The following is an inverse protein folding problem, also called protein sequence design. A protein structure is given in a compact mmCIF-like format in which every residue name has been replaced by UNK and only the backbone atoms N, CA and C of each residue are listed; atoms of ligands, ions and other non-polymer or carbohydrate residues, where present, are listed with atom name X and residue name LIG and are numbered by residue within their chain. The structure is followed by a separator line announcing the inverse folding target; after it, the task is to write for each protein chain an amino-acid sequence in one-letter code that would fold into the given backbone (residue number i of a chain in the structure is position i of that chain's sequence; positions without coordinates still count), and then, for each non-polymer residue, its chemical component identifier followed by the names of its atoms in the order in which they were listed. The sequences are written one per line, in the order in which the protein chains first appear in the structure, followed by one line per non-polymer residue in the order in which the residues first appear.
data_IF_600083534985
#
_entry.id   IF_600083534985
#
_cell.length_a   1.000
_cell.length_b   1.000
_cell.length_c   1.000
_cell.angle_alpha   90.00
_cell.angle_beta   90.00
_cell.angle_gamma   90.00
#
_symmetry.space_group_name_H-M   'P 1'
#
loop_
_entity.id
_entity.type
_entity.pdbx_description
1 polymer ?
#
# COMPACT_ATOMS: atom_id res chain seq x y z
N UNK A 1 10.83 0.88 24.08
CA UNK A 1 10.32 2.45 23.51
C UNK A 1 10.54 2.51 22.17
N UNK A 2 9.87 2.21 21.52
CA UNK A 2 9.10 2.20 19.98
C UNK A 2 7.59 2.87 20.35
N UNK A 3 7.59 4.36 20.49
CA UNK A 3 6.27 4.84 20.57
C UNK A 3 6.21 4.50 19.44
N UNK A 4 4.65 3.81 18.54
CA UNK A 4 3.61 3.73 17.04
C UNK A 4 3.80 5.34 17.12
N UNK A 5 4.29 5.99 16.24
CA UNK A 5 4.35 7.60 16.25
C UNK A 5 2.39 7.10 15.42
N UNK A 6 1.65 7.12 16.52
CA UNK A 6 0.37 7.40 16.02
C UNK A 6 -0.11 8.66 15.70
N UNK A 7 0.68 9.06 14.33
CA UNK A 7 0.61 10.38 13.93
C UNK A 7 -1.38 10.54 13.55
N UNK A 8 -1.78 11.68 13.57
CA UNK A 8 -2.76 12.21 13.35
C UNK A 8 -3.66 11.83 11.88
N UNK A 9 -4.32 10.16 12.29
CA UNK A 9 -4.83 9.91 11.88
C UNK A 9 -6.31 9.32 11.83
N UNK A 10 -6.24 10.04 13.03
CA UNK A 10 -8.05 9.71 13.77
C UNK A 10 -9.01 11.03 13.11
N UNK A 11 -8.51 11.92 12.69
CA UNK A 11 -9.56 13.12 12.48
C UNK A 11 -9.10 13.48 10.60
N UNK A 12 -8.93 12.50 9.58
CA UNK A 12 -8.51 12.52 8.63
C UNK A 12 -9.62 12.20 7.72
N UNK A 13 -10.52 11.42 8.03
CA UNK A 13 -11.68 10.90 6.97
C UNK A 13 -12.26 11.63 6.49
N UNK A 14 -12.47 12.66 7.38
CA UNK A 14 -13.69 13.97 7.34
C UNK A 14 -13.18 15.19 6.16
N UNK A 15 -11.47 15.29 6.39
CA UNK A 15 -11.01 15.96 5.72
C UNK A 15 -10.48 15.54 4.16
N UNK A 16 -10.26 14.10 4.33
CA UNK A 16 -10.13 14.27 3.08
C UNK A 16 -11.46 13.70 1.86
N UNK A 17 -12.79 13.26 2.70
CA UNK A 17 -13.87 13.53 1.94
C UNK A 17 -14.20 15.03 1.88
N UNK A 18 -13.71 16.55 2.38
CA UNK A 18 -13.74 17.66 2.23
C UNK A 18 -12.92 17.91 1.17
N UNK A 19 -12.14 17.27 1.11
CA UNK A 19 -10.82 17.44 -0.21
C UNK A 19 -11.03 17.31 -1.54
N UNK A 20 -11.66 16.05 -1.36
CA UNK A 20 -12.84 15.34 -2.65
C UNK A 20 -13.73 16.25 -3.12
N UNK A 21 -14.72 16.68 -2.11
CA UNK A 21 -16.08 17.20 -2.35
C UNK A 21 -15.42 18.61 -3.03
N UNK A 22 -14.56 19.25 -2.48
CA UNK A 22 -13.82 20.66 -3.01
C UNK A 22 -13.63 20.05 -4.65
N UNK A 23 -12.64 19.00 -4.90
CA UNK A 23 -12.37 18.84 -5.88
C UNK A 23 -13.65 18.73 -6.66
N UNK A 24 -14.16 17.76 -6.65
CA UNK A 24 -15.40 17.25 -7.21
C UNK A 24 -15.82 18.86 -7.75
N UNK A 25 -15.95 19.66 -7.03
CA UNK A 25 -17.01 21.19 -6.98
C UNK A 25 -16.04 21.68 -8.44
N UNK A 26 -15.19 22.02 -7.77
CA UNK A 26 -14.42 22.20 -9.15
C UNK A 26 -13.87 21.53 -10.57
N UNK A 27 -14.49 20.31 -10.11
CA UNK A 27 -14.31 19.99 -11.91
C UNK A 27 -15.98 19.34 -12.20
N UNK A 28 -16.69 20.31 -11.55
CA UNK A 28 -18.58 20.28 -12.05
C UNK A 28 -18.59 22.06 -12.21
N UNK A 29 -17.57 22.96 -12.26
CA UNK A 29 -17.09 24.52 -12.73
C UNK A 29 -16.52 24.84 -13.81
N UNK A 30 -15.47 23.63 -14.22
CA UNK A 30 -14.78 23.33 -14.95
C UNK A 30 -15.23 22.73 -16.39
N UNK A 31 -16.38 21.93 -15.80
CA UNK A 31 -17.04 21.40 -16.64
C UNK A 31 -18.16 22.32 -17.81
N UNK A 32 -18.61 23.18 -17.08
CA UNK A 32 -19.17 24.58 -17.72
C UNK A 32 -18.48 25.25 -18.63
N UNK A 33 -17.46 24.81 -18.90
CA UNK A 33 -16.42 25.65 -19.68
C UNK A 33 -16.10 24.95 -20.52
N UNK A 34 -15.77 25.97 -21.63
CA UNK A 34 -15.56 25.58 -22.83
C UNK A 34 -14.33 24.11 -23.15
N UNK A 35 -14.43 23.70 -24.25
CA UNK A 35 -13.09 22.52 -24.60
C UNK A 35 -12.33 22.65 -25.68
N UNK A 36 -10.89 22.05 -25.48
CA UNK A 36 -10.30 22.30 -26.85
C UNK A 36 -11.06 21.88 -27.83
N UNK A 37 -11.01 23.05 -28.92
CA UNK A 37 -10.94 23.04 -30.52
C UNK A 37 -12.72 23.09 -30.48
N UNK A 38 -13.53 23.53 -29.55
CA UNK A 38 -14.84 23.85 -29.60
C UNK A 38 -15.09 24.89 -30.95
N UNK A 39 -16.27 24.54 -31.81
CA UNK A 39 -16.35 25.24 -33.03
C UNK A 39 -15.52 25.40 -33.53
N UNK A 40 -14.30 24.91 -33.78
CA UNK A 40 -12.67 24.96 -34.83
C UNK A 40 -13.06 23.69 -35.80
N UNK A 41 -13.83 23.72 -36.77
CA UNK A 41 -13.78 22.84 -37.78
C UNK A 41 -12.29 23.28 -38.66
N UNK A 42 -11.59 22.11 -39.73
CA UNK A 42 -12.38 20.78 -39.65
C UNK A 42 -11.64 19.96 -38.96
N UNK A 43 -10.51 19.92 -38.36
CA UNK A 43 -10.62 19.32 -37.35
C UNK A 43 -10.37 19.16 -35.73
N UNK A 44 -10.74 20.24 -35.36
CA UNK A 44 -11.53 20.37 -34.00
C UNK A 44 -9.83 20.19 -32.68
N UNK A 45 -10.00 19.67 -31.96
CA UNK A 45 -9.19 19.35 -30.89
C UNK A 45 -8.90 18.36 -30.01
N UNK A 46 -7.98 18.46 -28.95
CA UNK A 46 -8.00 17.25 -28.15
C UNK A 46 -9.06 16.89 -27.78
N UNK A 47 -10.30 16.89 -27.71
CA UNK A 47 -11.43 16.38 -27.31
C UNK A 47 -12.94 15.73 -28.14
N UNK A 48 -12.14 16.36 -29.57
CA UNK A 48 -12.50 15.41 -30.61
C UNK A 48 -11.76 14.23 -30.69
N UNK A 49 -10.17 14.34 -30.74
CA UNK A 49 -9.33 13.09 -30.42
C UNK A 49 -9.71 12.04 -29.71
N UNK A 50 -10.16 12.50 -28.60
CA UNK A 50 -10.54 11.28 -27.53
C UNK A 50 -12.09 10.82 -27.71
N UNK A 51 -13.05 11.70 -28.62
CA UNK A 51 -14.17 10.98 -29.01
C UNK A 51 -13.65 10.06 -30.29
N UNK A 52 -13.21 10.43 -31.29
CA UNK A 52 -12.89 9.62 -32.17
C UNK A 52 -12.65 8.75 -32.04
N UNK A 53 -11.22 8.34 -30.61
CA UNK A 53 -10.87 7.28 -29.97
C UNK A 53 -12.17 6.20 -29.92
N UNK A 54 -13.10 6.60 -29.01
CA UNK A 54 -14.16 5.71 -28.45
C UNK A 54 -14.62 5.49 -29.88
N UNK A 55 -15.27 6.06 -30.54
CA UNK A 55 -15.89 5.67 -31.78
C UNK A 55 -15.10 4.98 -32.82
N UNK A 56 -13.80 5.12 -33.06
CA UNK A 56 -12.87 3.82 -33.77
C UNK A 56 -12.90 2.55 -33.10
N UNK A 57 -12.59 2.27 -31.48
CA UNK A 57 -12.44 1.33 -30.80
C UNK A 57 -13.97 1.13 -31.10
N UNK A 58 -14.72 1.27 -31.02
CA UNK A 58 -16.17 0.44 -30.93
C UNK A 58 -16.29 -0.04 -32.16
N UNK A 59 -16.33 0.32 -33.39
CA UNK A 59 -16.62 -0.04 -34.55
C UNK A 59 -15.84 -0.84 -35.33
N UNK A 60 -14.61 -0.52 -35.15
CA UNK A 60 -13.16 -1.22 -36.10
C UNK A 60 -13.22 -2.36 -35.36
N UNK A 61 -12.65 -3.37 -36.03
CA UNK A 61 -11.46 -4.85 -35.43
C UNK A 61 -10.22 -4.02 -34.98
N UNK A 62 -9.64 -4.94 -33.61
CA UNK A 62 -8.81 -4.73 -33.05
C UNK A 62 -7.60 -4.22 -33.77
N UNK A 63 -7.41 -5.37 -35.32
CA UNK A 63 -6.40 -5.12 -35.97
C UNK A 63 -6.12 -3.75 -36.80
N UNK A 64 -7.33 -2.75 -36.80
CA UNK A 64 -7.64 -1.68 -37.32
C UNK A 64 -7.27 -0.54 -36.60
N UNK A 65 -7.01 -0.75 -35.42
CA UNK A 65 -7.09 0.63 -34.67
C UNK A 65 -5.81 1.13 -34.55
N UNK A 66 -4.84 1.34 -35.12
CA UNK A 66 -3.69 1.41 -35.40
C UNK A 66 -2.92 1.95 -36.68
N UNK A 67 -4.02 1.27 -37.46
CA UNK A 67 -3.29 1.66 -39.34
C UNK A 67 -4.79 1.95 -39.55
N UNK A 68 -3.94 2.67 -41.03
CA UNK A 68 -4.73 3.54 -42.02
C UNK A 68 -5.74 2.36 -42.67
N UNK A 69 -7.37 2.71 -43.02
CA UNK A 69 -8.27 1.46 -43.76
C UNK A 69 -8.85 2.38 -44.46
N UNK A 70 -9.63 2.54 -45.36
CA UNK A 70 -10.92 2.71 -46.09
C UNK A 70 -11.68 3.35 -44.73
N UNK A 71 -11.81 3.16 -43.24
CA UNK A 71 -12.68 3.55 -42.63
C UNK A 71 -11.61 3.84 -41.14
N UNK A 72 -10.31 3.64 -41.11
CA UNK A 72 -9.70 4.44 -39.99
C UNK A 72 -8.81 5.61 -40.76
N UNK A 73 -9.03 6.77 -40.92
CA UNK A 73 -8.21 7.85 -41.29
C UNK A 73 -7.10 8.80 -40.33
N UNK A 74 -5.80 7.82 -40.07
CA UNK A 74 -5.01 8.15 -39.29
C UNK A 74 -4.68 9.61 -38.80
N UNK A 75 -4.60 10.20 -39.92
CA UNK A 75 -4.78 11.89 -40.35
C UNK A 75 -5.55 12.79 -39.35
N UNK A 76 -6.83 12.25 -38.74
CA UNK A 76 -8.23 12.59 -38.29
C UNK A 76 -7.52 11.84 -37.38
N UNK A 77 -7.39 12.35 -36.38
CA UNK A 77 -6.73 11.88 -34.76
C UNK A 77 -6.80 10.80 -34.71
N UNK A 78 -5.72 9.93 -35.60
CA UNK A 78 -5.52 8.77 -35.42
C UNK A 78 -4.91 8.14 -33.53
N UNK A 79 -5.45 7.03 -33.16
CA UNK A 79 -4.72 6.57 -32.12
C UNK A 79 -3.13 6.58 -31.75
N UNK A 80 -2.93 7.74 -31.23
CA UNK A 80 -1.49 7.63 -30.46
C UNK A 80 -1.00 7.32 -29.74
N UNK A 81 -1.90 6.50 -28.21
CA UNK A 81 -1.49 6.22 -27.26
C UNK A 81 -1.33 4.70 -27.38
N UNK A 82 -0.57 4.22 -26.08
CA UNK A 82 -0.97 2.75 -26.05
C UNK A 82 -1.57 1.75 -26.02
N UNK A 83 -2.03 0.87 -25.47
CA UNK A 83 -3.21 -0.18 -26.05
C UNK A 83 -3.86 0.00 -24.71
N UNK A 84 -3.09 0.26 -23.70
CA UNK A 84 -4.41 0.53 -22.74
C UNK A 84 -5.22 1.70 -22.66
N UNK A 85 -4.96 2.86 -23.33
CA UNK A 85 -5.74 4.49 -23.78
C UNK A 85 -6.72 3.63 -24.43
N UNK A 86 -6.78 2.65 -25.74
CA UNK A 86 -7.07 1.92 -26.68
C UNK A 86 -8.53 1.55 -25.98
N UNK A 87 -7.90 0.28 -25.06
CA UNK A 87 -9.31 -0.44 -24.10
C UNK A 87 -10.21 0.78 -23.18
N UNK A 88 -9.39 1.45 -23.00
CA UNK A 88 -10.31 2.75 -21.64
C UNK A 88 -11.32 3.30 -23.09
N UNK A 89 -10.68 3.64 -23.99
CA UNK A 89 -11.74 4.41 -25.06
C UNK A 89 -12.70 3.61 -25.72
N UNK A 90 -12.30 2.50 -25.70
CA UNK A 90 -13.03 1.13 -26.11
C UNK A 90 -14.41 0.85 -25.10
N UNK A 91 -14.23 0.84 -23.68
CA UNK A 91 -14.93 0.88 -22.93
C UNK A 91 -15.78 1.60 -22.55
N UNK A 92 -14.88 2.89 -22.72
CA UNK A 92 -16.01 4.57 -22.69
C UNK A 92 -17.08 4.68 -23.60
N UNK A 93 -16.87 4.37 -24.85
CA UNK A 93 -17.14 4.32 -26.52
C UNK A 93 -18.53 3.66 -25.77
N UNK A 94 -18.24 2.13 -25.39
CA UNK A 94 -19.16 1.16 -25.30
C UNK A 94 -20.31 1.51 -24.57
N UNK A 95 -19.81 2.01 -23.53
CA UNK A 95 -21.08 2.87 -22.34
C UNK A 95 -21.96 3.83 -22.67
N UNK A 96 -20.99 4.69 -23.82
CA UNK A 96 -21.60 5.65 -24.28
C UNK A 96 -22.70 5.78 -25.53
N UNK A 97 -22.16 4.53 -26.25
CA UNK A 97 -22.75 4.10 -27.24
C UNK A 97 -24.14 3.25 -27.06
N UNK A 98 -24.18 3.24 -26.16
CA UNK A 98 -25.79 2.28 -25.08
C UNK A 98 -26.57 3.79 -24.95
N UNK A 99 -25.95 4.94 -24.38
CA UNK A 99 -26.39 6.34 -24.08
C UNK A 99 -27.19 6.72 -25.30
N UNK A 100 -26.32 6.74 -26.66
CA UNK A 100 -26.43 7.58 -28.03
C UNK A 100 -25.66 7.30 -28.62
N UNK A 101 -26.43 6.25 -29.65
CA UNK A 101 -25.22 5.68 -30.58
C UNK A 101 -25.06 6.95 -31.84
N UNK A 102 -25.26 7.95 -31.81
CA UNK A 102 -25.20 9.07 -32.73
C UNK A 102 -23.52 9.73 -32.46
N UNK A 103 -23.55 9.42 -31.31
CA UNK A 103 -22.09 10.57 -30.52
C UNK A 103 -20.78 9.89 -31.16
N UNK A 104 -20.45 8.04 -31.10
CA UNK A 104 -19.78 7.50 -31.91
C UNK A 104 -20.42 6.52 -32.85
N UNK A 105 -20.93 7.16 -33.85
CA UNK A 105 -21.19 6.49 -35.50
C UNK A 105 -20.62 6.70 -36.67
N UNK A 106 -19.65 5.68 -37.02
CA UNK A 106 -18.42 5.63 -37.58
C UNK A 106 -18.32 6.64 -39.17
N UNK A 107 -17.46 7.09 -39.28
CA UNK A 107 -17.40 8.55 -40.07
C UNK A 107 -18.29 9.62 -39.91
N UNK A 108 -19.52 9.64 -39.38
CA UNK A 108 -20.33 10.39 -39.81
C UNK A 108 -20.73 11.45 -37.75
N UNK A 109 -20.30 11.03 -37.40
CA UNK A 109 -20.14 11.58 -35.84
C UNK A 109 -18.91 12.47 -35.48
N UNK A 110 -18.18 12.72 -36.91
CA UNK A 110 -16.46 13.71 -36.73
C UNK A 110 -17.27 15.18 -36.54
N UNK A 111 -16.81 15.90 -35.46
CA UNK A 111 -17.06 17.03 -35.09
C UNK A 111 -18.34 16.98 -34.54
N UNK A 112 -18.84 16.02 -33.82
CA UNK A 112 -19.97 16.68 -33.15
C UNK A 112 -20.02 17.65 -32.27
N UNK A 113 -20.83 18.39 -32.13
CA UNK A 113 -21.31 19.42 -30.98
C UNK A 113 -22.09 18.97 -30.29
N UNK A 114 -22.73 17.62 -29.61
CA UNK A 114 -23.84 17.70 -28.54
C UNK A 114 -23.34 18.29 -27.28
N UNK A 115 -24.31 18.93 -26.53
CA UNK A 115 -24.53 19.39 -25.16
C UNK A 115 -24.39 18.09 -24.21
N UNK A 116 -25.08 17.33 -24.78
CA UNK A 116 -25.16 15.84 -23.92
C UNK A 116 -23.82 14.82 -23.77
N UNK A 117 -23.29 14.34 -24.72
CA UNK A 117 -22.03 14.26 -25.53
C UNK A 117 -20.70 14.98 -24.38
N UNK A 118 -20.76 16.17 -24.46
CA UNK A 118 -19.83 17.07 -23.27
C UNK A 118 -19.93 16.84 -22.13
N UNK A 119 -20.80 16.41 -21.91
CA UNK A 119 -21.49 16.08 -20.62
C UNK A 119 -20.98 14.63 -20.25
N UNK A 120 -21.52 13.40 -21.10
CA UNK A 120 -20.41 12.55 -20.76
C UNK A 120 -19.00 12.30 -21.01
N UNK A 121 -18.73 13.03 -21.78
CA UNK A 121 -16.97 13.10 -21.96
C UNK A 121 -16.60 13.63 -20.68
N UNK A 122 -16.84 14.42 -20.29
CA UNK A 122 -16.49 14.66 -18.67
C UNK A 122 -16.66 14.32 -17.98
N UNK A 123 -17.64 13.44 -17.64
CA UNK A 123 -17.94 12.17 -16.87
C UNK A 123 -17.02 10.96 -16.69
N UNK A 124 -16.17 11.11 -18.26
CA UNK A 124 -15.15 9.58 -18.18
C UNK A 124 -13.64 10.43 -17.87
N UNK A 125 -13.46 11.66 -17.82
CA UNK A 125 -12.39 12.21 -17.33
C UNK A 125 -12.57 12.44 -15.46
N UNK A 126 -13.50 12.16 -15.03
CA UNK A 126 -14.31 11.87 -13.74
C UNK A 126 -14.11 10.61 -13.13
N UNK A 127 -14.59 9.73 -14.26
CA UNK A 127 -13.76 8.39 -13.25
C UNK A 127 -12.45 8.37 -13.69
N UNK A 128 -11.59 8.67 -14.65
CA UNK A 128 -10.14 8.66 -14.79
C UNK A 128 -9.40 9.20 -13.04
N UNK A 129 -10.01 10.21 -13.18
CA UNK A 129 -9.60 10.83 -11.70
C UNK A 129 -9.84 10.30 -10.51
N UNK A 130 -11.13 8.83 -10.36
CA UNK A 130 -10.59 8.55 -8.92
C UNK A 130 -9.25 7.71 -8.86
N UNK A 131 -9.14 7.08 -9.75
CA UNK A 131 -8.12 6.46 -9.97
C UNK A 131 -6.92 7.48 -9.19
N UNK A 132 -6.84 8.46 -10.07
CA UNK A 132 -5.94 9.73 -9.50
C UNK A 132 -5.85 9.53 -8.11
N UNK A 133 -6.84 10.02 -8.05
CA UNK A 133 -7.17 10.37 -6.00
C UNK A 133 -6.61 8.99 -5.57
N UNK A 134 -7.30 7.81 -6.19
CA UNK A 134 -6.52 7.14 -4.42
C UNK A 134 -5.11 6.33 -5.16
N UNK A 135 -4.90 6.45 -6.25
CA UNK A 135 -3.03 6.74 -6.34
C UNK A 135 -2.24 7.66 -5.30
N UNK A 136 -2.83 8.70 -5.80
CA UNK A 136 -2.15 9.56 -4.99
C UNK A 136 -2.06 9.58 -2.90
N UNK A 137 -3.41 8.95 -2.84
CA UNK A 137 -4.07 8.65 -1.17
C UNK A 137 -2.91 7.44 -1.11
N UNK A 138 -2.77 6.28 -1.60
CA UNK A 138 -1.83 5.41 -1.10
C UNK A 138 0.10 5.83 -1.34
N UNK A 139 0.11 6.69 -2.23
CA UNK A 139 1.29 6.86 -2.26
C UNK A 139 1.74 8.10 -1.14
N UNK A 140 0.82 8.82 -0.53
CA UNK A 140 1.26 9.66 0.57
C UNK A 140 1.36 8.89 1.68
N UNK A 141 0.52 7.73 1.85
CA UNK A 141 -0.05 7.26 3.31
C UNK A 141 1.21 6.43 2.84
N UNK A 142 2.01 5.81 2.54
CA UNK A 142 3.28 5.10 2.44
C UNK A 142 4.87 6.03 2.26
N UNK A 143 4.60 7.34 1.90
CA UNK A 143 6.00 8.27 2.74
C UNK A 143 5.90 8.73 3.57
N UNK A 144 4.88 8.79 4.83
CA UNK A 144 4.51 9.46 6.17
C UNK A 144 4.60 10.50 5.77
N UNK A 145 3.97 11.36 4.74
CA UNK A 145 3.97 12.63 4.18
C UNK A 145 2.51 12.94 4.05
N UNK A 146 1.34 12.21 5.13
CA UNK A 146 0.26 12.49 5.14
C UNK A 146 -0.09 13.81 6.06
N UNK A 147 0.32 15.09 5.50
CA UNK A 147 -0.43 16.22 5.56
C UNK A 147 -1.46 16.56 4.34
N UNK A 148 -2.49 16.77 5.01
CA UNK A 148 -3.90 17.79 4.32
C UNK A 148 -3.00 18.73 3.01
N UNK A 149 -2.16 19.37 3.65
CA UNK A 149 -1.71 20.43 2.87
C UNK A 149 -1.23 19.88 1.54
N UNK A 150 -0.37 18.84 1.67
CA UNK A 150 0.55 18.09 0.83
C UNK A 150 -0.38 16.76 -0.14
N UNK A 151 -1.57 16.80 0.76
CA UNK A 151 -2.50 15.92 -0.17
C UNK A 151 -3.29 17.03 -1.46
N UNK A 152 -3.94 17.99 -0.70
CA UNK A 152 -4.38 19.14 -1.47
C UNK A 152 -3.36 19.77 -2.94
N UNK A 153 -2.12 20.16 -2.74
CA UNK A 153 -1.56 20.13 -3.20
C UNK A 153 -0.56 19.46 -4.68
N UNK A 154 -0.83 17.99 -3.87
CA UNK A 154 -0.69 17.17 -5.02
C UNK A 154 -2.29 16.94 -6.23
N UNK A 155 -3.52 16.71 -5.60
CA UNK A 155 -4.41 17.13 -5.89
C UNK A 155 -5.03 17.69 -7.03
N UNK A 156 -4.97 19.05 -6.54
CA UNK A 156 -5.17 20.57 -7.30
C UNK A 156 -4.16 21.11 -7.72
N UNK A 157 -3.38 20.59 -7.98
CA UNK A 157 -2.11 21.09 -8.85
C UNK A 157 -2.99 22.01 -10.16
N UNK A 158 -2.89 22.99 -10.51
CA UNK A 158 -3.43 23.77 -10.90
C UNK A 158 -3.30 23.31 -12.72
N UNK A 159 -1.86 22.44 -13.32
CA UNK A 159 -1.89 22.22 -14.76
C UNK A 159 -2.95 20.69 -15.14
N UNK A 160 -2.81 19.96 -13.51
CA UNK A 160 -3.62 18.73 -13.91
C UNK A 160 -4.82 19.04 -13.99
N UNK A 161 -5.28 20.06 -13.51
CA UNK A 161 -6.85 20.87 -13.29
C UNK A 161 -7.32 21.66 -14.49
N UNK A 162 -6.07 22.20 -15.37
CA UNK A 162 -6.55 22.98 -16.48
C UNK A 162 -6.07 22.24 -17.59
N UNK A 163 -5.25 21.48 -17.46
CA UNK A 163 -4.91 20.22 -18.96
C UNK A 163 -5.50 19.29 -19.21
N UNK A 164 -5.89 18.67 -18.09
CA UNK A 164 -6.87 16.93 -18.33
C UNK A 164 -8.18 17.41 -18.05
N UNK A 165 -8.53 17.99 -17.11
CA UNK A 165 -10.11 18.09 -16.65
C UNK A 165 -10.40 19.62 -17.64
N UNK A 166 -10.12 20.50 -18.06
CA UNK A 166 -10.53 21.54 -19.20
C UNK A 166 -10.19 21.53 -20.45
N UNK A 167 -9.02 21.31 -20.60
CA UNK A 167 -8.25 20.97 -21.98
C UNK A 167 -8.95 19.59 -22.33
N UNK A 168 -8.93 18.74 -21.78
CA UNK A 168 -9.26 16.87 -22.29
C UNK A 168 -8.06 16.17 -22.95
N UNK A 169 -6.97 16.58 -21.91
CA UNK A 169 -5.83 15.84 -22.26
C UNK A 169 -5.90 14.00 -21.30
N UNK A 170 -6.00 13.14 -21.68
CA UNK A 170 -5.89 12.17 -20.83
C UNK A 170 -4.68 11.52 -20.47
N UNK A 171 -4.07 12.20 -19.90
CA UNK A 171 -2.23 12.19 -19.69
C UNK A 171 -2.27 11.28 -18.13
N UNK A 172 -3.33 11.63 -17.64
CA UNK A 172 -3.60 11.37 -16.05
C UNK A 172 -3.40 9.61 -15.97
N UNK A 173 -3.67 9.05 -16.60
CA UNK A 173 -3.62 7.47 -16.67
C UNK A 173 -2.85 6.56 -16.90
N UNK A 174 -2.16 7.23 -17.87
CA UNK A 174 -0.70 6.89 -18.19
C UNK A 174 0.42 7.18 -17.43
N UNK A 175 0.23 8.28 -16.63
CA UNK A 175 1.73 9.13 -16.01
C UNK A 175 0.99 8.20 -14.43
N UNK A 176 0.38 7.43 -13.91
CA UNK A 176 0.16 6.87 -12.81
C UNK A 176 0.24 5.39 -13.22
N UNK A 177 0.46 4.52 -14.14
CA UNK A 177 1.00 3.77 -14.59
C UNK A 177 2.37 3.86 -14.32
N UNK A 178 3.01 4.58 -14.85
CA UNK A 178 4.61 4.55 -14.61
C UNK A 178 4.75 5.15 -13.90
N UNK A 179 4.00 6.11 -12.47
CA UNK A 179 4.70 6.46 -11.08
C UNK A 179 3.97 5.03 -10.11
N UNK A 180 3.17 4.84 -10.50
CA UNK A 180 2.65 3.25 -9.30
C UNK A 180 3.34 2.58 -9.97
N UNK A 181 4.17 1.96 -11.13
CA UNK A 181 4.63 0.72 -11.19
C UNK A 181 6.36 1.45 -10.90
N UNK A 182 6.58 2.63 -11.51
CA UNK A 182 8.39 2.82 -10.62
C UNK A 182 8.36 3.04 -9.26
N UNK A 183 7.08 3.55 -8.61
CA UNK A 183 7.56 3.47 -7.03
C UNK A 183 6.96 1.67 -6.58
N UNK A 184 5.94 0.90 -7.42
CA UNK A 184 6.22 -0.18 -6.67
C UNK A 184 7.46 -0.62 -6.98
N UNK A 185 8.24 -1.04 -7.95
CA UNK A 185 9.36 -1.44 -8.77
C UNK A 185 10.51 -1.26 -7.59
N UNK A 186 10.93 0.50 -7.51
CA UNK A 186 12.01 1.21 -6.81
C UNK A 186 11.68 0.52 -5.08
N UNK A 187 10.94 0.55 -4.91
CA UNK A 187 10.15 0.41 -3.53
C UNK A 187 10.24 -1.79 -2.81
N UNK A 188 10.38 -2.31 -4.41
CA UNK A 188 9.90 -3.23 -3.58
C UNK A 188 11.33 -4.38 -3.99
N UNK A 189 12.07 -3.90 -4.68
CA UNK A 189 13.30 -4.45 -4.33
C UNK A 189 13.55 -4.66 -3.20
N UNK A 190 14.01 -6.48 -2.83
CA UNK A 190 14.51 -6.29 -0.99
C UNK A 190 15.54 -5.59 -0.94
N UNK A 191 16.69 -5.23 0.13
CA UNK A 191 17.79 -4.55 0.38
C UNK A 191 18.61 -5.43 0.82
N UNK A 192 19.15 -6.40 -0.84
CA UNK A 192 20.15 -7.69 -0.87
C UNK A 192 21.26 -7.11 0.55
N UNK A 193 21.17 -8.24 1.55
CA UNK A 193 22.66 -8.39 2.02
C UNK A 193 23.70 -8.20 1.23
N UNK A 194 24.79 -7.23 1.69
CA UNK A 194 26.23 -6.30 1.00
C UNK A 194 26.30 -6.05 -0.75
N UNK A 195 24.38 -5.79 -1.44
CA UNK A 195 24.28 -5.26 -2.39
C UNK A 195 23.22 -3.79 -2.81
N UNK A 196 22.73 -3.71 -1.40
CA UNK A 196 21.43 -2.81 -1.02
C UNK A 196 22.45 -1.39 -0.99
N UNK A 197 21.83 -0.29 -1.17
CA UNK A 197 22.46 0.98 -0.86
C UNK A 197 22.37 1.30 0.77
N UNK A 198 24.10 1.78 0.56
CA UNK A 198 24.54 2.61 1.63
C UNK A 198 24.00 3.95 1.74
N UNK A 199 23.34 3.79 3.16
CA UNK A 199 23.27 5.55 3.46
C UNK A 199 24.57 6.82 3.56
N UNK A 200 24.57 8.18 3.86
CA UNK A 200 25.39 8.83 4.25
C UNK A 200 25.91 8.69 5.47
N UNK A 201 24.97 8.13 6.56
CA UNK A 201 25.54 7.55 8.21
C UNK A 201 26.45 5.95 8.29
N UNK A 202 25.33 5.56 7.32
CA UNK A 202 26.30 3.94 6.74
C UNK A 202 27.86 4.07 6.23
N UNK A 203 27.83 5.06 5.45
CA UNK A 203 29.44 5.40 4.97
C UNK A 203 30.25 5.70 6.02
N UNK A 204 30.07 7.00 7.16
CA UNK A 204 30.55 7.37 8.09
C UNK A 204 30.81 6.35 9.19
N UNK A 205 30.10 5.32 9.34
CA UNK A 205 30.17 4.16 10.04
C UNK A 205 31.48 3.10 10.08
N UNK A 206 31.19 2.82 8.17
CA UNK A 206 32.31 1.63 7.58
C UNK A 206 33.51 2.34 7.91
N UNK A 207 33.38 3.52 7.55
CA UNK A 207 35.05 4.43 8.05
C UNK A 207 35.95 4.63 9.51
N UNK A 208 34.54 4.40 10.30
CA UNK A 208 35.15 5.10 11.52
C UNK A 208 34.88 3.87 12.54
N UNK A 209 34.57 2.73 12.25
CA UNK A 209 34.08 1.18 12.65
C UNK A 209 35.92 0.79 12.19
N UNK A 210 37.09 0.37 12.66
CA UNK A 210 37.97 -0.37 12.66
C UNK A 210 38.01 -1.60 13.09
N UNK A 211 38.15 -2.36 12.60
CA UNK A 211 38.68 -3.91 12.37
C UNK A 211 39.19 -3.86 13.74
N UNK A 212 38.77 -4.26 15.28
CA UNK A 212 39.52 -3.54 16.08
C UNK A 212 38.75 -3.65 17.38
N UNK A 213 38.22 -2.51 17.32
CA UNK A 213 37.45 -1.74 18.07
C UNK A 213 35.81 -2.89 18.60
N UNK A 214 35.60 -3.43 17.88
CA UNK A 214 34.32 -4.69 18.19
C UNK A 214 34.84 -5.40 19.89
N UNK A 215 35.54 -5.21 20.20
CA UNK A 215 35.62 -6.06 21.57
C UNK A 215 34.70 -5.77 22.27
N UNK A 216 34.41 -4.33 22.95
CA UNK A 216 33.02 -3.89 23.42
C UNK A 216 31.77 -4.05 23.45
N UNK A 217 30.77 -3.61 24.20
CA UNK A 217 29.46 -3.23 23.71
C UNK A 217 29.14 -2.61 22.85
N UNK A 218 28.99 -3.10 21.07
CA UNK A 218 28.75 -2.97 19.91
C UNK A 218 27.99 -1.82 20.31
N UNK A 219 26.65 -1.68 20.70
CA UNK A 219 25.70 -1.50 20.99
C UNK A 219 25.74 0.74 21.49
N UNK A 220 27.27 0.51 22.34
CA UNK A 220 27.28 2.01 23.02
C UNK A 220 28.18 2.52 22.00
N UNK A 221 29.16 2.00 21.23
CA UNK A 221 30.31 2.36 19.82
C UNK A 221 29.25 2.60 18.65
N UNK A 222 28.60 2.19 18.81
CA UNK A 222 27.64 2.79 17.66
C UNK A 222 26.54 4.24 17.69
N UNK A 223 26.17 4.37 19.11
CA UNK A 223 25.67 5.50 19.90
C UNK A 223 26.59 6.39 19.31
N UNK A 224 27.83 6.04 20.18
CA UNK A 224 28.79 7.42 20.47
C UNK A 224 28.99 7.52 19.12
N UNK A 225 29.23 6.83 18.27
CA UNK A 225 29.11 7.15 16.46
C UNK A 225 28.36 7.98 16.26
N UNK A 226 27.35 7.24 16.47
CA UNK A 226 25.62 8.55 16.25
C UNK A 226 25.72 9.98 16.35
N UNK A 227 26.36 10.29 17.76
CA UNK A 227 26.14 11.11 18.44
C UNK A 227 27.18 12.47 17.23
N UNK A 228 28.66 11.62 17.37
CA UNK A 228 29.69 12.42 16.27
C UNK A 228 29.09 12.41 14.85
N UNK A 229 28.51 12.18 14.20
CA UNK A 229 27.71 12.44 13.01
C UNK A 229 26.96 12.82 13.13
N UNK A 230 26.24 13.28 14.35
CA UNK A 230 25.14 14.20 13.76
C UNK A 230 25.38 15.95 14.41
N UNK A 231 27.12 15.74 15.16
CA UNK A 231 27.78 16.88 15.58
C UNK A 231 28.43 16.97 14.25
N UNK A 232 28.47 16.56 12.88
CA UNK A 232 29.52 17.09 11.40
C UNK A 232 28.52 18.00 11.06
N UNK A 233 29.59 19.18 10.30
CA UNK A 233 28.68 19.98 10.06
C UNK A 233 28.42 19.66 8.51
N UNK A 234 26.81 20.30 7.58
CA UNK A 234 26.23 19.85 6.54
C UNK A 234 27.40 19.53 5.66
N UNK A 235 28.46 20.33 5.18
CA UNK A 235 29.69 19.79 3.72
C UNK A 235 29.97 18.64 4.37
N UNK A 236 30.22 18.59 5.80
CA UNK A 236 31.27 16.68 6.00
C UNK A 236 30.26 15.79 5.43
N UNK A 237 28.71 16.07 6.30
CA UNK A 237 27.59 15.12 5.67
C UNK A 237 27.13 15.01 3.83
N UNK A 238 27.27 16.09 3.37
CA UNK A 238 27.19 16.08 2.10
C UNK A 238 28.36 14.85 1.40
N UNK A 239 29.84 14.92 1.93
CA UNK A 239 30.93 14.50 1.16
C UNK A 239 30.76 13.23 1.87
N UNK A 240 30.07 12.74 2.95
CA UNK A 240 29.51 11.14 3.05
C UNK A 240 28.39 10.82 2.28
N UNK A 241 27.89 11.14 1.80
CA UNK A 241 26.80 11.03 0.46
C UNK A 241 26.91 10.92 -0.44
N UNK A 242 28.23 11.58 -1.37
CA UNK A 242 28.68 11.49 -1.95
C UNK A 242 29.26 9.85 -2.66
N UNK A 243 29.78 9.76 -1.27
CA UNK A 243 30.71 8.48 -1.04
C UNK A 243 29.86 7.39 -1.02
N UNK A 244 28.64 7.86 0.11
CA UNK A 244 27.62 6.55 -0.26
C UNK A 244 27.00 6.44 -1.35
N UNK A 245 26.72 6.94 -2.26
CA UNK A 245 25.93 7.11 -3.55
C UNK A 245 27.16 6.27 -4.63
N UNK A 246 28.59 6.47 -4.62
CA UNK A 246 29.46 5.96 -5.18
C UNK A 246 29.82 4.34 -4.69
N UNK A 247 29.27 3.90 -3.25
CA UNK A 247 29.65 2.70 -2.96
C UNK A 247 28.30 2.10 -3.10
N UNK A 248 27.01 2.55 -3.00
CA UNK A 248 25.80 2.36 -3.96
C UNK A 248 25.74 1.65 -5.28
N UNK A 249 26.31 2.73 -6.06
CA UNK A 249 26.57 2.22 -7.78
C UNK A 249 27.61 0.78 -7.81
N UNK A 250 28.45 0.84 -7.15
CA UNK A 250 29.31 0.02 -7.30
C UNK A 250 28.98 -1.36 -6.71
N UNK A 251 27.96 -1.37 -5.62
CA UNK A 251 27.32 -2.66 -5.27
C UNK A 251 26.13 -2.56 -5.86
N UNK A 252 25.31 -2.13 -6.58
CA UNK A 252 23.99 -2.24 -7.75
C UNK A 252 25.17 -3.37 -8.88
N UNK A 253 26.30 -2.22 -9.23
CA UNK A 253 27.12 -2.79 -10.58
C UNK A 253 27.52 -4.39 -10.49
N UNK A 254 28.03 -4.41 -9.18
CA UNK A 254 28.62 -6.44 -8.74
C UNK A 254 27.06 -6.88 -8.07
N UNK A 255 26.38 -6.92 -8.21
CA UNK A 255 24.80 -7.16 -7.98
C UNK A 255 24.58 -7.52 -9.75
N UNK A 256 24.40 -6.98 -10.31
CA UNK A 256 24.36 -6.94 -12.13
C UNK A 256 25.24 -7.79 -12.76
N UNK A 257 26.18 -8.30 -12.43
CA UNK A 257 27.21 -8.59 -12.52
C UNK A 257 27.48 -10.34 -12.30
N UNK A 258 26.64 -10.43 -11.25
CA UNK A 258 26.30 -12.15 -10.96
C UNK A 258 25.13 -12.72 -11.85
N UNK A 259 25.73 -14.36 -11.95
CA UNK A 259 24.70 -14.63 -12.97
C UNK A 259 23.18 -14.22 -12.40
N UNK A 260 22.12 -14.71 -13.42
CA UNK A 260 20.65 -14.57 -13.27
C UNK A 260 20.25 -15.26 -12.37
N UNK A 261 20.52 -16.85 -12.17
CA UNK A 261 20.14 -17.44 -10.89
C UNK A 261 20.62 -17.10 -9.76
N UNK A 262 21.79 -16.58 -9.55
CA UNK A 262 22.50 -16.55 -8.34
C UNK A 262 21.94 -14.98 -7.40
N UNK A 263 21.63 -14.30 -8.85
CA UNK A 263 20.26 -13.03 -8.08
C UNK A 263 19.13 -13.52 -7.89
N UNK A 264 18.68 -13.93 -8.42
CA UNK A 264 17.07 -14.78 -8.21
C UNK A 264 17.25 -15.38 -7.04
N UNK A 265 18.30 -16.31 -6.53
CA UNK A 265 18.45 -17.00 -4.58
C UNK A 265 18.86 -16.12 -4.22
N UNK A 266 19.53 -15.19 -4.05
CA UNK A 266 19.55 -13.73 -3.35
C UNK A 266 18.38 -12.92 -2.77
N UNK A 267 17.67 -12.88 -4.25
CA UNK A 267 16.44 -11.76 -3.99
C UNK A 267 15.77 -12.72 -2.89
N UNK A 268 15.45 -14.21 -3.05
CA UNK A 268 14.02 -14.88 -2.44
C UNK A 268 14.76 -15.36 -1.02
N UNK A 269 16.10 -15.63 -0.66
CA UNK A 269 16.70 -15.77 0.45
C UNK A 269 16.33 -14.77 1.41
N UNK A 270 16.47 -13.35 0.90
CA UNK A 270 15.87 -11.76 1.71
C UNK A 270 14.51 -11.86 2.06
N UNK A 271 13.81 -12.68 0.63
CA UNK A 271 12.30 -12.40 1.16
C UNK A 271 11.97 -13.10 2.40
N UNK A 272 12.51 -14.60 2.06
CA UNK A 272 12.38 -15.36 3.68
C UNK A 272 12.70 -14.68 4.87
N UNK A 273 14.29 -14.24 4.56
CA UNK A 273 14.78 -13.29 6.37
C UNK A 273 13.52 -12.44 6.60
N UNK A 274 13.47 -11.69 5.42
CA UNK A 274 12.48 -10.30 6.19
C UNK A 274 11.21 -10.84 6.54
N UNK A 275 10.57 -12.31 5.82
CA UNK A 275 9.18 -12.55 6.43
C UNK A 275 9.33 -13.43 7.93
N UNK A 276 10.36 -14.12 8.07
CA UNK A 276 10.80 -14.63 9.26
C UNK A 276 11.01 -12.87 10.30
N UNK A 277 11.74 -12.34 10.27
CA UNK A 277 11.54 -11.35 10.73
C UNK A 277 10.18 -10.95 10.97
N UNK A 278 9.58 -10.28 10.22
CA UNK A 278 8.55 -9.64 10.21
C UNK A 278 7.34 -10.85 11.29
N UNK A 279 7.20 -11.96 11.28
CA UNK A 279 6.61 -13.43 11.80
C UNK A 279 7.33 -13.15 13.60
N UNK A 280 8.52 -12.87 13.60
CA UNK A 280 8.94 -12.91 14.87
C UNK A 280 8.68 -11.48 15.59
N UNK A 281 8.36 -10.37 14.97
CA UNK A 281 7.51 -8.85 15.46
C UNK A 281 6.49 -9.19 15.76
N UNK A 282 5.42 -9.70 15.08
CA UNK A 282 4.35 -9.76 15.09
C UNK A 282 3.77 -10.55 16.29
N UNK A 283 4.44 -11.94 16.52
CA UNK A 283 4.78 -12.70 17.64
C UNK A 283 5.00 -12.02 19.17
N UNK A 284 6.29 -11.47 18.60
CA UNK A 284 6.38 -10.18 20.19
C UNK A 284 5.31 -8.80 20.67
N UNK A 285 4.65 -8.57 19.34
CA UNK A 285 3.71 -7.61 19.37
C UNK A 285 2.34 -8.17 20.18
N UNK A 286 2.20 -9.62 19.66
CA UNK A 286 1.04 -10.57 20.00
C UNK A 286 1.10 -10.68 21.82
N UNK A 287 2.62 -10.90 21.87
CA UNK A 287 2.79 -11.71 23.39
C UNK A 287 2.49 -10.30 24.06
N UNK A 288 3.08 -9.09 23.77
CA UNK A 288 2.50 -7.63 24.94
C UNK A 288 1.34 -7.23 24.99
N UNK A 289 0.76 -7.45 23.75
CA UNK A 289 -0.73 -7.25 23.84
C UNK A 289 -1.77 -7.75 24.53
N UNK A 290 -1.36 -9.34 24.52
CA UNK A 290 -1.96 -10.64 25.43
C UNK A 290 -1.03 -10.16 26.92
N UNK A 291 -0.12 -9.78 27.07
CA UNK A 291 0.45 -9.11 28.59
C UNK A 291 -0.46 -7.65 29.09
N UNK A 292 -0.54 -6.98 28.05
CA UNK A 292 -1.80 -6.03 28.71
C UNK A 292 -2.77 -6.25 28.92
N UNK A 293 -3.48 -7.14 27.75
CA UNK A 293 -5.05 -7.72 28.19
C UNK A 293 -4.98 -8.28 29.73
N UNK A 294 -4.21 -9.08 29.66
CA UNK A 294 -3.40 -9.93 30.93
C UNK A 294 -4.05 -9.18 32.47
N UNK A 295 -3.40 -7.48 32.22
CA UNK A 295 -3.67 -7.07 33.24
C UNK A 295 -4.66 -5.86 33.40
N UNK A 296 -5.26 -5.90 32.38
CA UNK A 296 -6.71 -5.49 32.21
C UNK A 296 -8.20 -6.07 32.46
N UNK A 297 -8.35 -7.52 32.32
CA UNK A 297 -8.93 -8.31 32.33
C UNK A 297 -8.84 -9.56 33.03
N UNK A 298 -7.38 -9.39 33.53
CA UNK A 298 -6.89 -11.01 34.62
C UNK A 298 -6.77 -11.92 33.52
N UNK A 299 -5.88 -13.03 33.97
CA UNK A 299 -5.65 -13.98 33.48
C UNK A 299 -6.80 -14.80 32.91
N UNK A 300 -6.94 -15.91 31.73
CA UNK A 300 -8.04 -16.21 31.63
C UNK A 300 -8.06 -17.85 32.43
N UNK A 301 -9.00 -17.74 33.22
CA UNK A 301 -9.34 -19.45 34.04
C UNK A 301 -9.33 -20.26 33.20
N UNK A 302 -8.76 -21.68 34.33
CA UNK A 302 -8.13 -22.79 33.48
C UNK A 302 -9.11 -23.57 32.99
N UNK A 303 -9.00 -24.42 31.87
CA UNK A 303 -9.45 -25.54 31.79
C UNK A 303 -9.90 -26.31 32.71
N UNK A 304 -11.03 -27.24 32.03
CA UNK A 304 -11.31 -28.32 32.86
C UNK A 304 -10.00 -29.57 33.24
N UNK A 305 -8.92 -29.56 32.04
CA UNK A 305 -7.78 -30.02 32.30
C UNK A 305 -6.90 -29.66 33.19
N UNK A 306 -6.73 -28.11 33.24
CA UNK A 306 -5.79 -27.88 33.88
C UNK A 306 -6.29 -27.43 35.27
N UNK A 307 -7.52 -27.25 35.76
CA UNK A 307 -7.91 -27.72 37.13
C UNK A 307 -7.64 -29.08 37.38
N UNK A 308 -7.85 -30.18 36.61
CA UNK A 308 -7.21 -31.82 36.96
C UNK A 308 -6.19 -31.85 36.99
N UNK A 309 -4.84 -31.07 36.41
CA UNK A 309 -3.68 -31.50 36.37
C UNK A 309 -3.30 -30.49 37.50
N UNK A 310 -3.59 -29.82 38.09
CA UNK A 310 -2.87 -28.94 39.22
C UNK A 310 -3.52 -29.53 40.50
N UNK A 311 -4.70 -30.51 40.15
CA UNK A 311 -5.34 -31.05 41.20
C UNK A 311 -4.68 -32.52 41.67
N UNK A 312 -4.34 -32.77 40.36
CA UNK A 312 -3.49 -34.18 40.59
C UNK A 312 -1.99 -33.99 40.85
N UNK A 313 -1.56 -33.16 40.39
CA UNK A 313 0.30 -32.74 40.80
C UNK A 313 0.03 -32.35 42.35
N UNK A 314 -0.83 -31.74 42.79
CA UNK A 314 -0.84 -31.08 44.42
C UNK A 314 -1.17 -32.93 44.79
N UNK A 315 -1.85 -33.76 44.60
CA UNK A 315 -2.60 -35.24 45.35
C UNK A 315 -1.72 -36.14 45.17
N UNK A 316 -0.60 -36.08 44.15
CA UNK A 316 0.02 -36.83 43.61
C UNK A 316 2.10 -36.90 44.44
N UNK A 317 1.64 -35.23 45.06
CA UNK A 317 3.09 -34.98 45.55
C UNK A 317 4.61 -34.77 44.45
N UNK A 318 3.83 -34.73 42.82
CA UNK A 318 4.66 -35.04 41.87
C UNK A 318 5.73 -33.37 41.74
N UNK A 319 5.13 -32.28 42.32
CA UNK A 319 5.80 -30.68 42.09
C UNK A 319 7.37 -31.01 41.78
N UNK A 320 8.60 -32.19 42.30
CA UNK A 320 9.84 -32.46 41.75
C UNK A 320 9.68 -33.03 40.56
N UNK A 321 8.74 -33.75 39.77
CA UNK A 321 8.75 -34.46 38.93
C UNK A 321 9.17 -33.59 37.49
N UNK A 322 10.03 -33.40 36.76
CA UNK A 322 9.70 -32.76 35.50
C UNK A 322 8.04 -32.13 35.05
N UNK A 323 8.15 -31.10 34.30
CA UNK A 323 6.89 -31.02 33.80
C UNK A 323 6.29 -31.91 32.73
N UNK A 324 6.53 -32.12 31.50
CA UNK A 324 6.72 -33.11 30.82
C UNK A 324 5.99 -34.38 31.22
N UNK A 325 6.82 -35.14 32.50
CA UNK A 325 6.27 -36.07 32.89
C UNK A 325 5.00 -36.30 34.04
N UNK A 326 5.09 -34.99 34.69
CA UNK A 326 3.61 -34.65 34.88
C UNK A 326 2.19 -34.25 34.19
N UNK A 327 2.26 -33.50 32.75
CA UNK A 327 1.70 -33.73 31.73
C UNK A 327 1.31 -35.17 31.41
N UNK A 328 2.09 -36.10 31.09
CA UNK A 328 1.90 -36.90 30.65
C UNK A 328 0.99 -38.21 31.29
N UNK A 329 1.30 -38.18 32.87
CA UNK A 329 0.57 -38.70 33.63
C UNK A 329 -0.74 -38.35 34.20
N UNK A 330 -0.60 -36.87 34.58
CA UNK A 330 -2.36 -36.49 34.40
C UNK A 330 -3.08 -36.69 32.97
N UNK A 331 -2.65 -36.30 31.53
CA UNK A 331 -3.24 -37.06 30.70
C UNK A 331 -3.84 -38.01 30.62
N UNK A 332 -2.68 -39.28 31.25
CA UNK A 332 -3.46 -40.19 30.61
C UNK A 332 -4.78 -40.89 31.86
N UNK A 333 -4.25 -40.34 32.86
CA UNK A 333 -5.54 -40.56 33.71
C UNK A 333 -6.73 -39.55 33.93
N UNK A 334 -6.50 -38.43 33.23
CA UNK A 334 -7.77 -37.50 32.99
C UNK A 334 -8.56 -37.94 31.70
N UNK A 335 -7.87 -38.55 30.89
CA UNK A 335 -8.69 -39.85 29.58
C UNK A 335 -9.14 -40.51 30.28
N UNK A 336 -9.11 -41.32 31.03
CA UNK A 336 -9.72 -42.58 31.91
C UNK A 336 -11.00 -42.34 32.57
N UNK A 337 -11.01 -40.74 33.38
CA UNK A 337 -12.50 -40.18 33.86
C UNK A 337 -13.47 -40.24 33.30
N UNK A 338 -14.59 -40.80 33.82
CA UNK A 338 -15.91 -40.73 33.45
C UNK A 338 -16.07 -39.45 33.07
N UNK A 339 -17.34 -39.62 32.16
CA UNK A 339 -17.95 -38.04 30.89
C UNK A 339 -18.63 -37.21 32.54
N UNK A 340 -19.23 -37.48 33.34
CA UNK A 340 -19.76 -37.05 34.15
C UNK A 340 -18.49 -35.83 34.91
N UNK A 341 -17.78 -36.46 35.56
CA UNK A 341 -16.53 -36.28 35.88
C UNK A 341 -15.94 -34.91 35.07
N UNK A 342 -15.50 -35.27 33.85
CA UNK A 342 -14.88 -34.14 32.95
C UNK A 342 -16.15 -33.21 32.69
N UNK A 343 -17.49 -33.43 33.27
CA UNK A 343 -18.72 -32.45 32.89
C UNK A 343 -18.10 -31.56 34.59
N UNK A 344 -18.66 -32.13 35.26
CA UNK A 344 -18.66 -31.16 36.33
C UNK A 344 -17.07 -30.33 36.94
N UNK A 345 -15.58 -31.00 35.99
CA UNK A 345 -14.70 -29.85 35.91
C UNK A 345 -14.72 -28.80 35.23
N UNK A 346 -15.67 -29.09 33.81
CA UNK A 346 -15.74 -27.73 33.07
C UNK A 346 -16.95 -27.17 33.56
N UNK A 347 -17.62 -26.97 34.39
CA UNK A 347 -18.88 -26.64 34.87
C UNK A 347 -18.32 -25.27 35.59
N UNK A 348 -17.11 -26.11 36.62
CA UNK A 348 -16.52 -25.53 38.08
C UNK A 348 -16.52 -23.96 37.47
N UNK A 349 -15.65 -23.86 36.04
CA UNK A 349 -15.23 -22.45 35.77
C UNK A 349 -15.62 -21.77 34.64
N UNK A 350 -17.30 -22.64 34.22
CA UNK A 350 -18.00 -22.06 33.40
C UNK A 350 -18.76 -20.83 33.13
N UNK A 351 -19.30 -20.05 34.46
CA UNK A 351 -19.69 -18.56 34.59
C UNK A 351 -18.08 -18.08 34.81
N UNK A 352 -16.78 -18.34 35.11
CA UNK A 352 -16.37 -17.43 35.29
C UNK A 352 -15.32 -17.07 34.10
N UNK A 353 -15.50 -18.49 33.01
CA UNK A 353 -14.87 -18.10 31.29
C UNK A 353 -15.57 -17.39 31.26
N UNK A 354 -16.97 -17.34 30.78
CA UNK A 354 -18.26 -16.34 30.37
C UNK A 354 -17.86 -15.55 30.15
N UNK A 355 -17.96 -15.13 32.06
CA UNK A 355 -17.61 -13.57 32.45
C UNK A 355 -16.49 -13.06 31.46
N UNK A 356 -15.15 -13.67 31.50
CA UNK A 356 -13.98 -13.53 31.02
C UNK A 356 -13.93 -13.56 29.09
N UNK A 357 -14.73 -13.93 28.78
CA UNK A 357 -15.05 -14.20 27.46
C UNK A 357 -16.07 -12.84 26.91
N UNK A 358 -16.44 -12.58 27.76
CA UNK A 358 -17.70 -11.04 27.42
C UNK A 358 -16.72 -10.40 27.62
N UNK A 359 -15.59 -10.14 28.87
CA UNK A 359 -15.05 -8.66 29.38
C UNK A 359 -13.57 -8.74 28.20
N UNK A 360 -13.32 -9.98 27.36
CA UNK A 360 -12.22 -9.65 26.40
C UNK A 360 -12.67 -8.79 25.53
N UNK A 361 -14.48 -9.66 24.68
CA UNK A 361 -15.21 -8.95 23.23
C UNK A 361 -14.92 -7.43 24.25
N UNK A 362 -15.48 -6.93 24.98
CA UNK A 362 -15.72 -5.52 25.34
C UNK A 362 -14.16 -4.85 25.12
N UNK A 363 -13.02 -5.41 25.72
CA UNK A 363 -11.70 -5.17 25.25
C UNK A 363 -10.98 -5.14 24.29
N UNK A 364 -11.41 -6.07 23.04
CA UNK A 364 -11.42 -6.18 21.60
C UNK A 364 -12.49 -4.76 21.07
N UNK A 365 -13.20 -5.05 21.78
CA UNK A 365 -14.30 -3.72 21.08
C UNK A 365 -13.70 -1.85 21.21
N UNK A 366 -13.31 -2.15 22.52
CA UNK A 366 -12.36 -0.81 22.76
C UNK A 366 -11.28 -0.52 22.03
N UNK A 367 -10.65 -1.58 21.89
CA UNK A 367 -9.53 -1.18 21.12
C UNK A 367 -9.77 -1.14 19.37
N UNK A 368 -10.66 -1.28 18.98
CA UNK A 368 -11.19 -0.94 17.59
C UNK A 368 -11.82 0.17 17.71
N UNK A 369 -12.55 0.72 18.55
CA UNK A 369 -13.11 1.80 18.39
C UNK A 369 -12.12 3.28 18.93
N UNK A 370 -10.90 2.77 19.76
CA UNK A 370 -9.93 3.87 19.72
C UNK A 370 -9.25 4.07 18.30
N UNK A 371 -8.83 2.52 17.52
CA UNK A 371 -8.35 2.64 16.32
C UNK A 371 -9.51 3.30 14.71
N UNK A 372 -10.35 3.78 15.41
CA UNK A 372 -11.48 4.33 14.03
C UNK A 372 -11.57 5.76 14.38
#
# INVERSE_FOLDING_TARGET
MDRRYDGPFVDSRAKVIVSTALFVLLLIGLSCCNYSGQGMPPKFGDYEAQRHWMEVTINLPLQEWYISSPSNNLTYWGLDYPPLTAYHSYAMGFIGNLINTKWFALLSSHGIEDPNLKVFMRFTVFLAMLFYLKGAYNFLGQTKLVDMKTFLICVMSPGLLLIDCGHFHLSCGTQIASYSTEATTKLSQPRIKNYGKVSSYGAFLKENVTKGSMGGDVRKTVQELGHKYNALTPQQKADFKVKAEKWSEARAEAFHALPSEEQARLIESQKQHRAALREKRLKAESREEHKEMIKVIGKKPMTSFQIFFTEYVQKHKMENLPMSEQMKAAGMEFGKLEDSVKDELRNRNKDVLSKWIKAKKEYLAKLNNVQQ
#
